data_IF_797811377044
#
_entry.id   IF_797811377044
#
_cell.length_a   1.000
_cell.length_b   1.000
_cell.length_c   1.000
_cell.angle_alpha   90.00
_cell.angle_beta   90.00
_cell.angle_gamma   90.00
#
_symmetry.space_group_name_H-M   'P 1'
#
loop_
_entity.id
_entity.type
_entity.pdbx_description
1 polymer ?
#
# COMPACT_ATOMS: atom_id res chain seq x y z
N UNK A 1 10.49 28.98 -10.42
CA UNK A 1 11.09 27.61 -9.55
C UNK A 1 10.20 26.70 -9.15
N UNK A 2 8.61 26.98 -9.64
CA UNK A 2 7.66 26.43 -8.54
C UNK A 2 7.61 24.71 -9.12
N UNK A 3 7.62 24.51 -10.45
CA UNK A 3 7.92 22.86 -10.69
C UNK A 3 8.61 21.96 -10.27
N UNK A 4 9.79 22.44 -9.79
CA UNK A 4 10.92 21.98 -8.76
C UNK A 4 10.56 21.29 -7.43
N UNK A 5 9.74 21.45 -6.75
CA UNK A 5 9.84 21.24 -5.70
C UNK A 5 8.41 20.47 -5.35
N UNK A 6 7.29 20.36 -6.21
CA UNK A 6 6.17 18.88 -6.50
C UNK A 6 6.73 17.89 -6.53
N UNK A 7 7.89 17.34 -7.35
CA UNK A 7 8.41 16.56 -8.12
C UNK A 7 8.76 15.75 -6.09
N UNK A 8 9.28 16.15 -5.08
CA UNK A 8 9.08 15.73 -3.44
C UNK A 8 8.84 15.11 -3.00
N UNK A 9 6.85 15.27 -3.92
CA UNK A 9 5.44 14.22 -3.33
C UNK A 9 5.32 13.21 -4.23
N UNK A 10 5.93 12.93 -5.09
CA UNK A 10 5.98 11.50 -5.67
C UNK A 10 6.30 10.66 -5.42
N UNK A 11 7.10 10.33 -4.31
CA UNK A 11 7.48 9.02 -3.48
C UNK A 11 6.34 8.97 -2.54
N UNK A 12 5.88 9.99 -1.84
CA UNK A 12 4.87 9.68 -0.29
C UNK A 12 3.96 9.28 -1.38
N UNK A 13 3.26 10.08 -2.44
CA UNK A 13 2.35 9.53 -3.23
C UNK A 13 2.22 8.23 -3.58
N UNK A 14 3.48 7.58 -4.40
CA UNK A 14 3.75 5.97 -4.68
C UNK A 14 3.70 5.31 -3.36
N UNK A 15 3.89 5.05 -2.08
CA UNK A 15 3.86 4.42 -1.26
C UNK A 15 2.21 4.79 -0.19
N UNK A 16 1.65 5.81 -0.31
CA UNK A 16 -0.18 5.77 -0.35
C UNK A 16 -0.76 4.91 -1.23
N UNK A 17 -0.58 5.34 -2.61
CA UNK A 17 -1.15 4.17 -3.55
C UNK A 17 -0.93 2.35 -3.12
N UNK A 18 0.78 2.20 -3.12
CA UNK A 18 0.64 1.00 -2.88
C UNK A 18 0.14 0.34 -1.60
N UNK A 19 0.32 1.17 -0.68
CA UNK A 19 -0.55 0.83 0.80
C UNK A 19 -1.70 0.52 0.68
N UNK A 20 -3.10 1.22 -0.46
CA UNK A 20 -4.05 1.36 -0.61
C UNK A 20 -4.36 0.26 -1.22
N UNK A 21 -3.51 -0.42 -2.30
CA UNK A 21 -3.71 -1.63 -2.93
C UNK A 21 -3.41 -2.35 -2.30
N UNK A 22 -2.15 -3.13 -1.64
CA UNK A 22 -2.11 -4.02 -0.37
C UNK A 22 -3.38 -4.41 0.12
N UNK A 23 -3.72 -2.93 1.05
CA UNK A 23 -4.63 -3.18 2.02
C UNK A 23 -6.15 -3.75 0.99
N UNK A 24 -6.50 -2.81 0.13
CA UNK A 24 -7.13 -3.68 -0.62
C UNK A 24 -7.82 -5.57 -1.42
N UNK A 25 -6.05 -5.52 -1.34
CA UNK A 25 -5.93 -6.87 -1.46
C UNK A 25 -6.04 -8.24 -0.59
N UNK A 26 -5.42 -7.54 0.70
CA UNK A 26 -5.76 -8.19 2.05
C UNK A 26 -7.22 -8.27 2.67
N UNK A 27 -7.76 -6.92 2.14
CA UNK A 27 -9.29 -7.03 2.83
C UNK A 27 -10.09 -8.20 1.99
N UNK A 28 -9.71 -8.59 0.80
CA UNK A 28 -10.32 -9.49 0.04
C UNK A 28 -9.55 -10.81 -0.14
N UNK A 29 -8.91 -11.15 0.95
CA UNK A 29 -7.88 -12.06 1.53
C UNK A 29 -8.67 -13.84 1.13
N UNK A 30 -9.81 -13.68 1.87
CA UNK A 30 -10.40 -14.77 1.24
C UNK A 30 -10.98 -14.93 0.32
N UNK A 31 -11.91 -14.32 -0.76
CA UNK A 31 -11.83 -14.69 -2.21
C UNK A 31 -10.51 -15.02 -3.26
N UNK A 32 -9.55 -13.98 -2.56
CA UNK A 32 -8.40 -14.18 -3.28
C UNK A 32 -8.08 -15.95 -2.89
N UNK A 33 -7.97 -15.94 -1.53
CA UNK A 33 -6.96 -17.35 -1.40
C UNK A 33 -8.00 -18.71 -2.38
N UNK A 34 -9.79 -18.50 -1.77
CA UNK A 34 -10.22 -19.28 -2.72
C UNK A 34 -10.30 -19.68 -4.24
N UNK A 35 -10.02 -18.46 -5.03
CA UNK A 35 -9.32 -18.53 -5.99
C UNK A 35 -8.42 -18.95 -7.11
N UNK A 36 -7.18 -18.83 -5.61
CA UNK A 36 -5.89 -19.00 -6.27
C UNK A 36 -6.23 -20.84 -5.82
N UNK A 37 -6.81 -21.18 -5.07
CA UNK A 37 -6.71 -22.58 -4.03
C UNK A 37 -7.45 -23.31 -4.86
N UNK A 38 -8.88 -23.14 -5.78
CA UNK A 38 -9.65 -24.20 -6.51
C UNK A 38 -8.99 -24.36 -7.59
N UNK A 39 -9.36 -25.64 -7.56
CA UNK A 39 -8.70 -26.31 -9.08
C UNK A 39 -10.19 -25.93 -10.18
N UNK A 40 -9.78 -25.93 -11.42
CA UNK A 40 -10.15 -25.66 -12.73
C UNK A 40 -11.47 -27.27 -12.17
N UNK A 41 -12.50 -26.59 -12.47
CA UNK A 41 -13.83 -27.70 -12.73
C UNK A 41 -14.11 -28.20 -11.63
N UNK A 42 -13.25 -27.86 -10.39
CA UNK A 42 -14.39 -28.61 -8.96
C UNK A 42 -15.32 -27.72 -8.41
N UNK A 43 -16.41 -29.02 -8.60
CA UNK A 43 -17.99 -27.92 -8.10
C UNK A 43 -17.87 -27.60 -6.73
N UNK A 44 -17.41 -27.98 -5.67
CA UNK A 44 -17.22 -27.66 -4.33
C UNK A 44 -15.80 -27.71 -3.93
N UNK A 45 -15.30 -26.69 -3.35
CA UNK A 45 -13.76 -26.67 -2.93
C UNK A 45 -13.54 -25.96 -1.42
N UNK A 46 -13.21 -26.55 -0.57
CA UNK A 46 -12.90 -26.28 0.77
C UNK A 46 -10.87 -25.18 0.72
N UNK A 47 -11.34 -24.00 1.12
CA UNK A 47 -9.94 -23.60 1.59
C UNK A 47 -9.54 -23.56 2.51
N UNK A 48 -8.10 -23.95 2.84
CA UNK A 48 -7.88 -23.93 4.62
C UNK A 48 -8.23 -22.39 4.82
N UNK A 49 -8.65 -22.62 6.01
CA UNK A 49 -8.24 -21.24 7.37
C UNK A 49 -6.58 -20.46 6.83
N UNK A 50 -5.72 -21.39 7.20
CA UNK A 50 -4.46 -20.99 7.27
C UNK A 50 -3.87 -20.41 6.34
N UNK A 51 -4.47 -20.64 4.95
CA UNK A 51 -4.49 -20.05 3.25
C UNK A 51 -5.34 -18.62 3.61
N UNK A 52 -6.78 -18.62 3.64
CA UNK A 52 -7.23 -17.48 3.70
C UNK A 52 -6.50 -16.68 4.85
N UNK A 53 -5.96 -16.84 5.86
CA UNK A 53 -5.28 -15.92 6.69
C UNK A 53 -3.91 -15.02 6.50
N UNK A 54 -3.05 -16.09 5.48
CA UNK A 54 -2.19 -16.16 4.82
C UNK A 54 -2.62 -14.44 4.20
N UNK A 55 -3.55 -14.92 2.93
CA UNK A 55 -4.13 -13.90 2.13
C UNK A 55 -4.50 -13.16 2.52
N UNK A 56 -5.20 -12.94 4.04
CA UNK A 56 -5.80 -11.76 4.40
C UNK A 56 -4.52 -10.91 4.96
N UNK A 57 -3.69 -11.93 6.06
CA UNK A 57 -2.50 -10.60 7.24
C UNK A 57 -1.14 -10.22 6.19
N UNK A 58 -0.83 -11.07 5.55
CA UNK A 58 0.31 -11.01 5.08
C UNK A 58 0.52 -9.32 3.85
N UNK A 59 -0.50 -9.49 3.09
CA UNK A 59 -0.87 -7.93 2.65
C UNK A 59 -1.25 -7.01 3.06
N UNK A 60 -2.09 -7.25 4.06
CA UNK A 60 -2.57 -5.76 5.34
C UNK A 60 -1.25 -5.49 6.11
N UNK A 61 -0.31 -6.37 6.55
CA UNK A 61 1.02 -5.86 6.71
C UNK A 61 1.67 -5.21 5.84
N UNK A 62 2.07 -5.50 4.54
CA UNK A 62 2.67 -5.37 3.78
C UNK A 62 1.58 -3.76 3.42
N UNK A 63 0.78 -3.61 3.06
CA UNK A 63 -0.43 -2.12 2.99
C UNK A 63 -0.18 -1.11 4.16
N UNK A 64 -0.19 -1.84 5.76
CA UNK A 64 0.81 -1.11 6.30
C UNK A 64 1.72 -0.71 6.89
N UNK A 65 2.92 -1.05 6.11
CA UNK A 65 4.03 -0.50 6.09
C UNK A 65 4.31 0.01 5.50
N UNK A 66 3.70 0.00 4.36
CA UNK A 66 3.55 1.21 3.59
C UNK A 66 3.31 2.57 3.69
N UNK A 67 1.79 2.69 4.43
CA UNK A 67 1.44 3.59 5.23
C UNK A 67 2.32 4.39 6.02
N UNK A 68 3.24 3.52 6.94
CA UNK A 68 4.26 4.14 7.68
C UNK A 68 5.12 4.59 7.18
N UNK A 69 5.53 4.45 5.66
CA UNK A 69 6.32 5.13 4.81
C UNK A 69 6.06 6.31 4.19
N UNK A 70 5.02 6.11 3.57
CA UNK A 70 4.24 7.34 3.52
C UNK A 70 4.05 9.04 4.39
N UNK A 71 3.45 8.15 5.25
CA UNK A 71 3.88 8.93 6.76
C UNK A 71 5.33 9.62 6.67
N UNK A 72 6.16 8.71 6.76
CA UNK A 72 7.39 9.37 7.26
C UNK A 72 7.99 9.87 6.03
N UNK A 73 8.21 9.44 4.50
CA UNK A 73 8.40 10.31 3.35
C UNK A 73 7.91 11.16 2.92
N UNK A 74 6.45 11.58 3.51
CA UNK A 74 5.99 12.88 3.41
C UNK A 74 6.13 14.06 4.26
N UNK A 75 6.49 14.10 5.80
CA UNK A 75 6.69 14.70 6.63
C UNK A 75 8.40 15.04 6.40
N UNK A 76 9.27 14.08 5.65
CA UNK A 76 10.28 14.93 4.98
C UNK A 76 9.80 15.55 4.50
N UNK A 77 9.03 14.94 2.99
CA UNK A 77 9.18 16.07 1.59
C UNK A 77 8.55 17.22 1.94
N UNK A 78 7.43 17.57 3.04
CA UNK A 78 7.16 18.80 3.59
C UNK A 78 7.63 19.42 4.56
N UNK A 79 8.93 19.10 5.04
CA UNK A 79 9.63 20.10 5.76
C UNK A 79 10.42 20.61 5.20
N UNK A 80 10.82 19.85 4.03
CA UNK A 80 12.03 20.53 2.93
C UNK A 80 11.48 21.77 2.09
N UNK A 81 10.12 21.10 1.72
CA UNK A 81 9.29 22.24 0.97
C UNK A 81 9.26 23.64 1.74
N UNK A 82 8.82 23.80 2.80
CA UNK A 82 8.92 24.51 3.82
C UNK A 82 9.71 25.39 4.20
N UNK A 83 11.02 24.80 4.44
CA UNK A 83 12.50 25.15 4.61
C UNK A 83 12.51 26.09 3.23
N UNK A 84 13.07 25.36 1.92
CA UNK A 84 12.71 26.01 0.86
C UNK A 84 11.72 27.34 0.57
N UNK A 85 10.60 27.35 0.97
CA UNK A 85 9.55 28.69 1.15
C UNK A 85 10.48 29.49 1.43
N UNK A 86 11.09 29.53 3.49
CA UNK A 86 11.35 30.46 3.80
C UNK A 86 12.80 31.09 3.34
N UNK A 87 13.27 30.77 2.81
CA UNK A 87 15.03 31.12 1.77
C UNK A 87 14.33 31.73 0.68
N UNK A 88 13.41 31.88 0.05
CA UNK A 88 12.91 32.53 -0.91
C UNK A 88 12.09 34.23 -0.70
N UNK A 89 11.78 34.25 0.64
CA UNK A 89 11.27 35.10 0.60
C UNK A 89 12.90 36.45 1.23
#
# INVERSE_FOLDING_TARGET
MEHKNLKSFGIPVGFFLLGVVFLIIGANGRQNAVSFSKPNNAVSWSTSDSLIKAFTIIPMIIGISFFLLFVSTFTISFYNWQKGFERSR
#
